data_IF_696873596229
#
_entry.id   IF_696873596229
#
_cell.length_a   1.000
_cell.length_b   1.000
_cell.length_c   1.000
_cell.angle_alpha   90.00
_cell.angle_beta   90.00
_cell.angle_gamma   90.00
#
_symmetry.space_group_name_H-M   'P 1'
#
loop_
_entity.id
_entity.type
_entity.pdbx_description
1 polymer ?
#
# COMPACT_ATOMS: atom_id res chain seq x y z
N UNK A 1 18.00 0.75 3.46
CA UNK A 1 18.47 1.35 2.57
C UNK A 1 19.40 1.02 1.38
N UNK A 2 19.30 -0.49 1.26
CA UNK A 2 19.39 -1.61 0.41
C UNK A 2 18.24 -2.05 -0.03
N UNK A 3 18.09 -2.67 -2.07
CA UNK A 3 17.34 -3.54 -2.33
C UNK A 3 16.98 -4.73 -1.75
N UNK A 4 18.21 -5.69 -1.10
CA UNK A 4 18.36 -7.06 -0.65
C UNK A 4 17.49 -6.81 0.69
N UNK A 5 17.84 -5.90 1.17
CA UNK A 5 17.26 -5.80 2.73
C UNK A 5 15.45 -5.70 2.33
N UNK A 6 15.10 -4.82 1.31
CA UNK A 6 13.63 -4.65 1.93
C UNK A 6 12.65 -6.47 0.96
N UNK A 7 14.07 -7.10 -0.14
CA UNK A 7 13.11 -7.80 -0.33
C UNK A 7 13.13 -9.19 0.34
N UNK A 8 14.35 -9.50 1.30
CA UNK A 8 14.82 -9.87 2.59
C UNK A 8 13.22 -10.02 3.53
N UNK A 9 13.03 -8.66 3.77
CA UNK A 9 12.07 -7.89 4.59
C UNK A 9 10.93 -8.49 4.34
N UNK A 10 10.52 -8.34 3.06
CA UNK A 10 8.98 -8.77 2.56
C UNK A 10 8.84 -10.49 2.03
N UNK A 11 10.38 -11.06 2.10
CA UNK A 11 10.00 -12.46 2.38
C UNK A 11 9.61 -13.00 3.81
N UNK A 12 10.55 -12.37 4.63
CA UNK A 12 10.31 -13.16 5.96
C UNK A 12 8.69 -12.35 6.60
N UNK A 13 8.03 -11.36 5.89
CA UNK A 13 6.40 -10.57 6.43
C UNK A 13 5.70 -11.76 5.20
N UNK A 14 6.04 -12.34 4.27
CA UNK A 14 5.11 -13.18 3.68
C UNK A 14 4.99 -14.57 4.51
N UNK A 15 6.45 -15.38 4.98
CA UNK A 15 6.37 -16.59 5.78
C UNK A 15 5.35 -16.14 6.83
N UNK A 16 5.46 -15.41 7.50
CA UNK A 16 4.16 -14.31 8.53
C UNK A 16 2.62 -14.42 8.41
N UNK A 17 2.60 -14.43 7.19
CA UNK A 17 1.05 -14.05 6.46
C UNK A 17 0.84 -12.76 6.36
N UNK A 18 1.81 -11.50 6.69
CA UNK A 18 1.09 -10.09 7.15
C UNK A 18 1.60 -9.68 5.37
N UNK A 19 -0.11 -8.85 5.35
CA UNK A 19 -0.27 -8.08 4.22
C UNK A 19 0.59 -6.91 4.14
N UNK A 20 1.81 -6.72 2.89
CA UNK A 20 2.46 -6.07 2.95
C UNK A 20 2.98 -5.84 1.68
N UNK A 21 3.54 -4.29 1.35
CA UNK A 21 4.04 -4.02 0.12
C UNK A 21 5.78 -3.45 -0.13
N UNK A 22 6.16 -3.36 -1.14
CA UNK A 22 7.35 -2.90 -1.08
C UNK A 22 7.86 -2.20 -2.49
N UNK A 23 8.23 -1.21 -2.30
CA UNK A 23 8.87 0.02 -3.29
C UNK A 23 10.21 0.20 -3.18
N UNK A 24 10.97 -0.15 -3.97
CA UNK A 24 12.77 0.29 -4.64
C UNK A 24 12.88 0.13 -6.47
N UNK A 25 14.01 0.69 -6.28
CA UNK A 25 14.57 1.27 -7.85
C UNK A 25 14.54 -0.19 -8.65
N UNK A 26 14.63 -1.26 -8.21
CA UNK A 26 14.36 -2.42 -9.12
C UNK A 26 12.52 -2.90 -9.65
N UNK A 27 11.37 -1.91 -9.16
CA UNK A 27 10.72 -2.29 -9.78
C UNK A 27 10.44 -1.78 -11.15
N UNK A 28 9.54 -2.19 -11.90
CA UNK A 28 9.04 -1.76 -12.98
C UNK A 28 8.10 -0.54 -12.75
N UNK A 29 8.06 0.45 -14.04
CA UNK A 29 7.33 1.41 -13.71
C UNK A 29 5.46 1.05 -13.13
N UNK A 30 5.17 0.36 -13.34
CA UNK A 30 3.26 -0.26 -13.64
C UNK A 30 3.50 -0.95 -12.33
N UNK A 31 4.34 -1.59 -12.18
CA UNK A 31 4.54 -2.06 -10.51
C UNK A 31 4.93 -1.03 -9.74
N UNK A 32 5.49 0.01 -9.96
CA UNK A 32 5.40 0.94 -8.61
C UNK A 32 4.34 2.07 -8.64
N UNK A 33 3.11 1.38 -9.83
CA UNK A 33 2.56 2.51 -9.49
C UNK A 33 1.33 1.89 -9.16
N UNK A 34 1.38 0.73 -9.14
CA UNK A 34 -0.05 -0.57 -8.41
C UNK A 34 0.49 -0.69 -7.17
N UNK A 35 1.65 -0.31 -6.45
CA UNK A 35 1.93 -0.72 -5.28
C UNK A 35 1.57 0.78 -4.61
N UNK A 36 1.50 1.98 -5.39
CA UNK A 36 1.31 3.14 -4.65
C UNK A 36 -0.19 3.12 -4.47
N UNK A 37 -1.10 2.83 -5.50
CA UNK A 37 -2.72 2.53 -5.86
C UNK A 37 -3.32 1.30 -4.85
N UNK A 38 -2.19 0.51 -4.50
CA UNK A 38 -2.43 -0.81 -3.41
C UNK A 38 -2.51 -0.01 -1.82
N UNK A 39 -1.73 0.70 -1.65
CA UNK A 39 -1.50 1.49 -0.03
C UNK A 39 -2.77 2.38 -0.62
N UNK A 40 -2.69 2.86 -1.00
CA UNK A 40 -4.39 4.39 -1.55
C UNK A 40 -5.39 3.79 -1.34
N UNK A 41 -5.48 2.65 -1.79
CA UNK A 41 -6.89 1.99 -1.25
C UNK A 41 -6.87 1.47 -0.12
N UNK A 42 -5.85 1.18 1.06
CA UNK A 42 -5.85 0.54 2.06
C UNK A 42 -6.01 -1.23 1.75
N UNK A 43 -5.41 -1.38 0.68
CA UNK A 43 -5.35 -2.99 0.28
C UNK A 43 -4.04 -3.97 0.96
N UNK A 44 -2.99 -2.78 1.45
CA UNK A 44 -1.73 -2.95 2.02
C UNK A 44 -1.96 -1.68 3.02
N UNK A 45 -1.55 -1.87 4.49
CA UNK A 45 -1.22 -1.19 5.29
C UNK A 45 0.53 -0.63 5.39
N UNK A 46 1.25 -2.07 5.17
CA UNK A 46 2.51 -1.91 5.25
C UNK A 46 3.40 -1.82 3.68
N UNK A 47 4.21 -0.89 4.05
CA UNK A 47 4.89 -0.60 3.14
C UNK A 47 7.00 -0.39 3.08
N UNK A 48 7.40 -1.28 2.52
CA UNK A 48 8.59 -0.94 2.88
C UNK A 48 9.69 -0.60 1.23
N UNK A 49 10.24 0.28 1.70
CA UNK A 49 11.11 1.17 0.69
C UNK A 49 12.33 1.39 1.17
N UNK A 50 13.05 2.03 -0.04
CA UNK A 50 14.28 2.57 0.12
C UNK A 50 14.35 4.33 0.18
N UNK A 51 15.63 4.92 0.58
CA UNK A 51 15.57 6.17 1.00
C UNK A 51 14.97 6.71 -0.51
N UNK A 52 15.72 6.57 -1.51
CA UNK A 52 16.08 6.96 -2.76
C UNK A 52 14.64 6.47 -3.63
N UNK A 53 13.70 5.13 -3.45
CA UNK A 53 13.10 4.99 -4.13
C UNK A 53 11.43 5.82 -3.18
N UNK A 54 12.06 6.24 -1.79
CA UNK A 54 10.74 7.03 -1.42
C UNK A 54 10.61 8.29 -1.94
N UNK A 55 11.51 9.34 -2.05
CA UNK A 55 11.49 10.15 -2.87
C UNK A 55 10.81 10.80 -3.54
N UNK A 56 10.04 12.03 -3.76
CA UNK A 56 9.04 12.18 -4.82
C UNK A 56 7.93 11.42 -4.95
N UNK A 57 7.36 10.46 -3.92
CA UNK A 57 6.46 9.54 -4.03
C UNK A 57 5.48 10.42 -3.49
N UNK A 58 4.33 10.45 -3.72
CA UNK A 58 2.64 10.97 -3.75
C UNK A 58 2.20 9.54 -2.55
N UNK A 59 2.98 9.27 -1.56
CA UNK A 59 2.50 8.37 -0.61
C UNK A 59 1.70 8.92 0.42
N UNK A 60 0.53 8.36 0.76
CA UNK A 60 -0.76 8.76 1.18
C UNK A 60 -0.03 9.13 2.64
N UNK A 61 -0.82 9.38 3.44
CA UNK A 61 -0.44 9.83 4.95
C UNK A 61 -0.32 8.49 5.34
N UNK A 62 0.97 8.31 6.35
CA UNK A 62 1.22 7.07 6.88
C UNK A 62 1.04 7.89 8.48
N UNK A 63 0.53 6.44 9.37
CA UNK A 63 0.70 6.92 10.56
C UNK A 63 2.27 6.42 11.47
N UNK A 64 2.71 5.52 11.10
CA UNK A 64 4.06 5.19 11.67
C UNK A 64 4.99 4.84 10.91
N UNK A 65 6.08 5.46 11.31
CA UNK A 65 7.50 4.80 10.09
C UNK A 65 7.93 4.33 11.07
N UNK A 66 8.67 3.12 10.67
CA UNK A 66 9.81 2.20 11.36
C UNK A 66 11.47 2.09 10.44
N UNK A 67 11.83 3.03 11.36
CA UNK A 67 13.80 2.46 10.31
C UNK A 67 13.99 1.49 11.05
N UNK A 68 13.79 0.87 10.40
CA UNK A 68 14.61 -0.64 10.03
C UNK A 68 15.83 -0.90 9.89
N UNK A 69 16.84 0.34 9.31
CA UNK A 69 17.98 0.74 9.47
C UNK A 69 18.00 1.87 9.81
N UNK A 70 19.01 2.22 10.27
CA UNK A 70 19.02 4.01 10.90
C UNK A 70 19.22 5.07 10.04
N UNK A 71 19.08 5.82 9.95
CA UNK A 71 19.43 6.71 9.07
C UNK A 71 20.70 7.56 8.95
N UNK A 72 21.44 7.38 8.32
CA UNK A 72 22.66 7.64 8.17
C UNK A 72 23.31 9.35 8.87
N UNK A 73 22.51 10.13 8.33
CA UNK A 73 22.29 11.71 8.48
C UNK A 73 20.94 12.30 9.51
N UNK A 74 20.70 12.79 10.03
CA UNK A 74 19.16 14.04 10.07
C UNK A 74 18.80 14.36 9.21
N UNK A 75 19.28 14.57 8.06
CA UNK A 75 18.42 14.96 6.79
C UNK A 75 17.72 14.03 5.98
N UNK A 76 18.21 13.11 6.35
CA UNK A 76 17.61 11.27 5.97
C UNK A 76 16.71 11.04 6.92
N UNK A 77 17.13 11.57 8.18
CA UNK A 77 15.59 11.10 9.24
C UNK A 77 14.66 11.45 8.47
N UNK A 78 14.85 13.05 9.17
CA UNK A 78 13.59 14.36 8.72
C UNK A 78 13.34 13.93 7.50
N UNK A 79 13.62 13.11 6.18
CA UNK A 79 12.60 13.41 5.13
C UNK A 79 11.69 12.16 5.09
N UNK A 80 12.29 11.07 6.09
CA UNK A 80 11.21 9.45 6.08
C UNK A 80 10.51 10.24 6.85
N UNK A 81 10.64 10.84 8.39
CA UNK A 81 9.64 11.10 9.37
C UNK A 81 8.60 12.20 8.51
N UNK A 82 8.95 13.18 7.52
CA UNK A 82 7.99 13.95 6.81
C UNK A 82 7.45 13.07 6.13
N UNK A 83 6.91 11.99 6.25
CA UNK A 83 6.34 10.99 5.20
C UNK A 83 4.81 10.91 6.44
N UNK A 84 5.03 10.98 8.20
CA UNK A 84 4.02 10.96 8.89
C UNK A 84 3.95 12.74 9.26
N UNK A 85 2.81 12.65 10.23
CA UNK A 85 2.71 13.82 10.89
C UNK A 85 2.18 14.90 10.51
N UNK A 86 1.72 14.96 9.18
CA UNK A 86 1.41 16.04 7.35
C UNK A 86 -0.21 16.83 8.56
N UNK A 87 -0.39 18.02 8.60
CA UNK A 87 -1.48 18.94 8.70
C UNK A 87 -2.61 18.60 10.04
N UNK A 88 -1.67 18.52 10.99
CA UNK A 88 -2.51 18.27 12.10
C UNK A 88 -2.71 16.96 13.06
N UNK A 89 -2.24 15.86 12.13
CA UNK A 89 -2.08 14.53 12.46
C UNK A 89 -1.10 14.48 13.54
N UNK A 90 -1.22 13.18 14.55
CA UNK A 90 -0.05 12.49 15.20
C UNK A 90 0.57 11.93 14.02
N UNK A 91 1.99 11.64 14.43
CA UNK A 91 2.45 10.51 13.82
C UNK A 91 3.74 9.99 15.03
N UNK A 92 4.08 8.47 14.71
CA UNK A 92 4.93 8.24 15.28
C UNK A 92 6.56 7.54 14.40
N UNK A 93 7.69 7.61 15.19
CA UNK A 93 8.86 7.18 14.41
C UNK A 93 9.37 6.17 15.44
N UNK A 94 9.77 5.19 14.98
CA UNK A 94 10.30 3.83 15.42
C UNK A 94 11.92 3.33 14.67
N UNK A 95 12.71 3.22 16.06
CA UNK A 95 14.33 3.08 15.39
C UNK A 95 14.09 1.56 15.97
N UNK A 96 14.51 0.71 15.23
CA UNK A 96 14.64 -0.86 15.13
C UNK A 96 16.01 -0.85 15.61
N UNK A 97 16.29 -1.27 16.54
CA UNK A 97 17.77 -1.39 17.13
C UNK A 97 17.78 -2.78 17.38
N UNK A 98 19.75 -3.26 16.82
CA UNK A 98 20.33 -4.70 17.36
C UNK A 98 21.07 -4.14 18.35
N UNK A 99 21.54 -5.20 19.53
CA UNK A 99 22.51 -4.92 21.02
C UNK A 99 23.47 -4.09 20.72
N UNK A 100 23.94 -4.21 19.40
CA UNK A 100 24.91 -3.56 18.83
C UNK A 100 25.06 -1.87 18.18
N UNK A 101 23.56 -1.78 18.13
CA UNK A 101 23.73 -0.41 17.51
C UNK A 101 23.72 0.82 18.49
N UNK A 102 23.97 1.87 17.87
CA UNK A 102 23.74 2.99 18.38
C UNK A 102 22.96 4.39 18.16
N UNK A 103 22.52 4.75 19.49
CA UNK A 103 21.52 6.12 18.69
C UNK A 103 22.47 6.86 17.79
N UNK A 104 21.85 7.06 16.66
CA UNK A 104 22.21 8.55 16.02
C UNK A 104 22.37 9.61 17.09
N UNK A 105 23.64 10.19 16.65
CA UNK A 105 24.59 11.40 17.80
C UNK A 105 23.27 12.69 17.25
N UNK A 106 22.62 12.25 16.12
CA UNK A 106 21.67 13.83 16.03
C UNK A 106 20.73 13.87 16.91
N UNK A 107 20.09 12.84 17.67
CA UNK A 107 18.86 12.70 18.28
C UNK A 107 18.60 14.16 19.20
N UNK A 108 18.02 14.99 19.24
CA UNK A 108 17.89 15.95 20.50
C UNK A 108 17.60 15.36 21.88
N UNK A 109 16.61 13.89 21.44
CA UNK A 109 16.26 13.26 22.94
C UNK A 109 16.48 12.16 22.83
N UNK A 110 16.60 10.81 23.73
CA UNK A 110 16.80 9.41 23.76
C UNK A 110 14.87 8.97 23.43
N UNK A 111 14.60 8.21 22.25
CA UNK A 111 13.52 7.76 22.94
C UNK A 111 13.28 6.66 23.81
N UNK A 112 11.71 6.87 23.68
CA UNK A 112 11.34 6.27 24.55
C UNK A 112 11.27 4.48 24.23
N UNK A 113 11.94 3.23 25.15
CA UNK A 113 11.65 2.29 24.85
C UNK A 113 10.27 1.62 24.79
N UNK A 114 10.16 0.79 23.42
CA UNK A 114 8.72 0.01 23.31
C UNK A 114 8.93 -1.33 23.73
N UNK A 115 8.51 -1.34 24.42
CA UNK A 115 8.54 -3.10 24.77
C UNK A 115 7.41 -4.14 23.68
N UNK A 116 8.30 -4.37 23.21
CA UNK A 116 7.24 -5.96 22.43
C UNK A 116 6.60 -6.59 23.02
N UNK A 117 4.97 -7.24 22.89
CA UNK A 117 4.66 -8.42 23.55
C UNK A 117 5.37 -9.82 23.11
N UNK A 118 5.35 -10.37 24.16
CA UNK A 118 6.09 -11.99 23.87
C UNK A 118 5.35 -13.09 23.04
N UNK A 119 4.21 -12.56 22.93
CA UNK A 119 3.21 -13.21 21.79
C UNK A 119 3.07 -12.27 20.58
N UNK A 120 3.62 -12.59 19.21
CA UNK A 120 3.17 -12.46 18.38
C UNK A 120 1.50 -12.58 18.31
N UNK A 121 1.11 -11.68 17.64
CA UNK A 121 -0.81 -11.66 17.44
C UNK A 121 -0.40 -10.95 15.54
N UNK A 122 -1.18 -12.05 14.82
CA UNK A 122 -0.86 -11.34 13.78
C UNK A 122 -2.22 -10.22 13.45
N UNK A 123 -1.77 -9.39 12.83
CA UNK A 123 -2.15 -8.31 12.08
C UNK A 123 -3.47 -8.91 11.49
N UNK A 124 -4.53 -7.88 11.94
CA UNK A 124 -6.08 -7.79 11.17
C UNK A 124 -5.79 -7.80 9.50
N UNK A 125 -6.28 -8.54 8.75
CA UNK A 125 -6.47 -8.43 7.67
C UNK A 125 -6.73 -7.25 6.70
N UNK A 126 -5.85 -7.07 5.57
CA UNK A 126 -6.48 -5.64 5.24
C UNK A 126 -7.96 -5.25 4.97
N UNK A 127 -8.95 -4.20 5.39
CA UNK A 127 -10.37 -4.53 4.94
C UNK A 127 -10.79 -4.29 3.57
N UNK A 128 -9.81 -3.69 2.89
CA UNK A 128 -9.85 -3.57 1.65
C UNK A 128 -9.14 -4.59 0.55
N UNK A 129 -9.61 -4.73 -0.50
CA UNK A 129 -8.12 -5.35 -1.52
C UNK A 129 -8.94 -4.53 -3.07
N UNK A 130 -7.85 -4.47 -3.89
CA UNK A 130 -7.63 -3.25 -5.02
C UNK A 130 -7.74 -4.50 -6.02
N UNK A 131 -9.34 -4.31 -6.87
CA UNK A 131 -10.08 -5.19 -7.77
C UNK A 131 -8.35 -4.17 -9.04
N UNK A 132 -8.07 -5.02 -10.15
CA UNK A 132 -6.92 -4.50 -11.29
C UNK A 132 -8.50 -4.16 -12.34
N UNK A 133 -8.86 -3.40 -13.18
CA UNK A 133 -9.78 -3.54 -14.07
C UNK A 133 -8.79 -3.46 -15.76
N UNK A 134 -8.54 -3.67 -16.60
CA UNK A 134 -7.93 -4.18 -17.72
C UNK A 134 -8.48 -3.53 -18.72
N UNK A 135 -8.49 -2.07 -18.34
CA UNK A 135 -9.51 -1.10 -19.43
C UNK A 135 -9.13 0.55 -18.60
N UNK A 136 -8.92 0.95 -19.40
CA UNK A 136 -8.70 2.75 -19.09
C UNK A 136 -9.52 3.81 -19.85
N UNK A 137 -8.74 4.89 -19.56
CA UNK A 137 -9.37 6.28 -20.28
C UNK A 137 -9.59 6.51 -21.43
N UNK A 138 -8.51 5.60 -22.28
CA UNK A 138 -8.06 5.43 -23.62
C UNK A 138 -8.98 4.41 -24.04
N UNK A 139 -9.76 3.66 -23.73
CA UNK A 139 -10.55 2.25 -24.01
C UNK A 139 -11.82 3.22 -23.72
N UNK A 140 -12.51 4.57 -23.41
CA UNK A 140 -13.20 5.33 -23.00
C UNK A 140 -14.03 5.14 -22.12
N UNK A 141 -13.18 4.52 -20.91
CA UNK A 141 -13.70 4.11 -19.62
C UNK A 141 -13.88 5.10 -18.45
N UNK A 142 -14.53 5.16 -17.96
CA UNK A 142 -14.96 6.36 -17.17
C UNK A 142 -15.16 5.94 -15.56
N UNK A 143 -14.81 6.84 -14.69
CA UNK A 143 -15.10 6.18 -13.23
C UNK A 143 -16.77 6.15 -13.15
N UNK A 144 -17.46 6.36 -13.48
CA UNK A 144 -18.99 6.09 -13.32
C UNK A 144 -19.17 5.25 -14.15
N UNK A 145 -18.69 4.11 -15.27
CA UNK A 145 -18.82 3.12 -15.82
C UNK A 145 -18.36 2.17 -14.78
N UNK A 146 -17.16 2.59 -14.52
CA UNK A 146 -16.92 0.99 -13.24
C UNK A 146 -18.21 1.47 -12.37
N UNK A 147 -18.19 2.39 -11.19
CA UNK A 147 -19.32 2.56 -10.65
C UNK A 147 -20.70 1.49 -10.61
N UNK A 148 -21.05 1.73 -11.82
CA UNK A 148 -22.43 1.50 -12.41
C UNK A 148 -22.14 -0.17 -12.21
N UNK A 149 -21.12 -0.29 -13.02
CA UNK A 149 -20.43 -2.02 -13.43
C UNK A 149 -20.80 -3.07 -11.72
N UNK A 150 -19.55 -2.56 -11.03
CA UNK A 150 -19.80 -2.90 -9.67
C UNK A 150 -20.74 -3.19 -8.65
N UNK A 151 -22.19 -1.87 -9.08
CA UNK A 151 -22.67 -1.66 -8.17
C UNK A 151 -23.63 -2.48 -8.74
N UNK A 152 -24.28 -2.24 -10.25
CA UNK A 152 -25.40 -3.02 -10.57
C UNK A 152 -25.07 -4.58 -10.84
N UNK A 153 -24.36 -4.88 -11.26
CA UNK A 153 -23.65 -6.14 -12.16
C UNK A 153 -22.79 -7.01 -10.86
N UNK A 154 -21.91 -6.17 -9.66
CA UNK A 154 -20.98 -6.76 -9.37
C UNK A 154 -21.75 -6.89 -7.79
N UNK A 155 -23.11 -6.94 -7.35
CA UNK A 155 -23.83 -6.82 -6.53
C UNK A 155 -22.88 -6.49 -4.96
N UNK A 156 -22.34 -5.39 -5.39
CA UNK A 156 -21.72 -4.82 -4.03
C UNK A 156 -22.80 -3.07 -3.78
N UNK A 157 -22.67 -2.98 -2.61
CA UNK A 157 -23.15 -1.94 -2.18
C UNK A 157 -22.40 -0.34 -2.29
N UNK A 158 -22.27 0.96 -2.16
CA UNK A 158 -21.52 2.00 -2.13
C UNK A 158 -20.55 2.13 -1.27
N UNK A 159 -20.86 1.46 -0.08
CA UNK A 159 -20.11 1.76 1.75
C UNK A 159 -19.35 0.57 1.10
N UNK A 160 -19.04 -0.69 0.29
CA UNK A 160 -18.43 -1.52 -0.37
C UNK A 160 -17.27 -0.98 -1.17
N UNK A 161 -17.46 0.32 -1.67
CA UNK A 161 -16.81 0.18 -2.75
C UNK A 161 -15.82 1.94 -2.42
N UNK A 162 -14.49 1.28 -2.41
CA UNK A 162 -13.85 2.53 -2.08
C UNK A 162 -12.83 3.62 -3.01
N UNK A 163 -11.80 3.85 -2.97
CA UNK A 163 -11.41 5.14 -3.97
C UNK A 163 -10.87 3.89 -5.32
N UNK A 164 -11.19 5.00 -6.56
CA UNK A 164 -11.29 4.52 -7.59
C UNK A 164 -10.55 5.40 -8.27
N UNK A 165 -9.66 4.72 -9.00
CA UNK A 165 -8.12 5.62 -10.26
C UNK A 165 -8.37 4.75 -11.50
N UNK A 166 -8.35 5.46 -12.67
CA UNK A 166 -8.59 4.96 -13.39
C UNK A 166 -7.12 5.95 -14.34
N UNK A 167 -6.69 5.01 -14.87
CA UNK A 167 -4.87 5.41 -15.49
C UNK A 167 -5.63 5.42 -17.00
N UNK A 168 -4.56 5.53 -18.30
CA UNK A 168 -4.61 5.43 -19.70
C UNK A 168 -5.55 4.03 -19.92
N UNK A 169 -4.82 3.04 -19.44
CA UNK A 169 -5.09 1.65 -19.85
C UNK A 169 -5.60 0.93 -19.12
N UNK A 170 -5.56 1.01 -18.16
CA UNK A 170 -6.56 0.51 -16.70
C UNK A 170 -6.77 1.00 -15.87
N UNK A 171 -7.67 0.31 -14.65
CA UNK A 171 -8.79 1.36 -13.93
C UNK A 171 -8.08 -0.15 -12.62
N UNK A 172 -8.35 0.80 -11.64
CA UNK A 172 -8.14 0.71 -9.94
C UNK A 172 -9.28 1.08 -9.16
N UNK A 173 -10.11 -0.61 -8.31
CA UNK A 173 -11.01 0.27 -7.26
C UNK A 173 -11.07 -0.68 -6.52
N UNK A 174 -10.47 0.49 -4.53
CA UNK A 174 -11.13 -0.42 -3.97
C UNK A 174 -12.18 -1.24 -3.24
N UNK A 175 -12.34 -2.53 -2.82
CA UNK A 175 -13.74 -3.42 -2.58
C UNK A 175 -13.24 -3.81 -1.12
N UNK A 176 -14.51 -4.15 -0.50
CA UNK A 176 -13.98 -4.27 1.14
C UNK A 176 -13.72 -6.48 0.61
N UNK A 177 -12.94 -6.55 0.83
CA UNK A 177 -12.07 -7.51 1.39
C UNK A 177 -13.23 -8.69 1.09
N UNK A 178 -14.16 -9.10 1.69
CA UNK A 178 -15.51 -9.83 2.12
C UNK A 178 -16.04 -10.07 0.82
N UNK A 179 -16.34 -9.17 -0.08
CA UNK A 179 -16.63 -9.12 -1.18
C UNK A 179 -16.30 -9.67 -2.79
N UNK A 180 -15.43 -9.00 -2.41
CA UNK A 180 -14.36 -9.35 -3.64
C UNK A 180 -14.40 -10.45 -4.51
N UNK A 181 -14.69 -11.59 -3.99
CA UNK A 181 -14.58 -12.79 -4.53
C UNK A 181 -15.93 -13.58 -5.09
N UNK A 182 -16.94 -12.33 -4.55
CA UNK A 182 -17.99 -12.75 -5.03
C UNK A 182 -18.55 -11.82 -6.64
N UNK A 183 -17.90 -10.66 -5.86
CA UNK A 183 -17.80 -9.61 -7.38
C UNK A 183 -17.27 -10.20 -8.23
N UNK A 184 -15.76 -10.74 -7.70
CA UNK A 184 -15.46 -11.65 -9.05
C UNK A 184 -16.18 -12.54 -10.02
N UNK A 185 -16.75 -13.34 -9.52
CA UNK A 185 -17.89 -14.23 -9.86
C UNK A 185 -18.93 -13.49 -10.93
N UNK A 186 -19.67 -12.58 -10.36
CA UNK A 186 -20.57 -11.85 -10.77
C UNK A 186 -20.24 -11.61 -12.32
N UNK A 187 -19.00 -10.31 -11.93
CA UNK A 187 -18.48 -9.85 -13.41
C UNK A 187 -17.90 -10.12 -14.86
N UNK A 188 -17.62 -11.56 -14.44
CA UNK A 188 -16.43 -12.55 -15.02
C UNK A 188 -17.61 -12.24 -16.45
N UNK A 189 -18.58 -12.47 -16.99
CA UNK A 189 -19.25 -12.62 -18.23
C UNK A 189 -19.94 -11.39 -18.20
N UNK A 190 -20.15 -10.60 -17.60
CA UNK A 190 -20.88 -9.02 -17.90
C UNK A 190 -19.44 -8.12 -18.94
N UNK A 191 -20.07 -7.50 -19.29
CA UNK A 191 -19.54 -6.37 -20.54
C UNK A 191 -19.88 -4.78 -20.13
N UNK A 192 -18.78 -4.42 -19.90
CA UNK A 192 -18.02 -2.83 -19.45
C UNK A 192 -18.79 -2.48 -21.19
N UNK A 193 -19.43 -1.05 -21.32
CA UNK A 193 -19.65 -0.74 -22.78
C UNK A 193 -19.51 -1.66 -24.22
N UNK A 194 -20.20 -3.01 -23.77
CA UNK A 194 -20.52 -4.05 -24.52
C UNK A 194 -19.15 -4.59 -25.21
N UNK A 195 -17.96 -4.85 -24.47
CA UNK A 195 -16.63 -5.59 -24.37
C UNK A 195 -16.15 -6.27 -23.04
N UNK A 196 -16.30 -7.22 -23.25
CA UNK A 196 -15.68 -8.18 -22.18
C UNK A 196 -14.17 -7.82 -21.39
N UNK A 197 -14.27 -7.42 -20.22
CA UNK A 197 -13.03 -6.54 -19.65
C UNK A 197 -12.51 -7.76 -18.60
N UNK A 198 -11.11 -7.78 -18.58
CA UNK A 198 -10.51 -8.61 -17.79
C UNK A 198 -10.28 -8.31 -16.22
N UNK A 199 -11.31 -8.89 -14.95
CA UNK A 199 -10.93 -8.18 -13.50
C UNK A 199 -10.48 -9.07 -12.95
N UNK A 200 -9.46 -8.56 -11.94
CA UNK A 200 -8.55 -9.74 -11.24
C UNK A 200 -8.37 -8.88 -9.79
N UNK A 201 -7.71 -9.71 -8.80
CA UNK A 201 -7.39 -9.46 -7.85
C UNK A 201 -5.95 -8.50 -8.14
N UNK A 202 -5.65 -7.15 -7.72
CA UNK A 202 -4.39 -6.51 -8.07
C UNK A 202 -2.91 -7.55 -7.38
N UNK A 203 -2.33 -8.10 -8.07
CA UNK A 203 -1.46 -9.18 -7.01
C UNK A 203 0.17 -8.26 -6.88
#
# INVERSE_FOLDING_TARGET
NHRDAVDRISAQLKIHKVDHGFYHGGLEQIDREKMLIKLRNGSINILITTDLAARGLDIPEIETIIHYQLPPTEDVMTHRNGRTARMNALGTAYFLLDVKDYLPKFLESTPEEEVLPKTFVSPKPCEWKTLFIAAGKKDKINKMDIVGMLLQKGGIKKEELGKIEVLDHSAYAAVKSDKILKLLQLVREEKLKNRKIRMEIAS
#
